data_IF_808901394988
#
_entry.id   IF_808901394988
#
_cell.length_a   1.000
_cell.length_b   1.000
_cell.length_c   1.000
_cell.angle_alpha   90.00
_cell.angle_beta   90.00
_cell.angle_gamma   90.00
#
_symmetry.space_group_name_H-M   'P 1'
#
loop_
_entity.id
_entity.type
_entity.pdbx_description
1 polymer ?
#
# COMPACT_ATOMS: atom_id res chain seq x y z
N UNK A 1 18.44 12.94 59.71
CA UNK A 1 19.13 14.31 59.65
C UNK A 1 20.77 14.14 58.77
N UNK A 2 20.76 13.34 57.58
CA UNK A 2 21.03 15.08 56.57
C UNK A 2 22.35 14.98 56.67
N UNK A 3 22.84 14.61 55.56
CA UNK A 3 22.86 14.90 54.02
C UNK A 3 24.04 13.86 52.96
N UNK A 4 23.78 12.88 52.94
CA UNK A 4 24.91 12.05 52.14
C UNK A 4 25.27 13.03 50.55
N UNK A 5 26.37 12.77 50.46
CA UNK A 5 27.21 13.73 49.33
C UNK A 5 27.03 13.31 48.03
N UNK A 6 26.35 14.93 47.34
CA UNK A 6 26.11 14.31 46.17
C UNK A 6 28.46 13.85 44.98
N UNK A 7 27.70 12.98 44.59
CA UNK A 7 28.50 12.64 43.51
C UNK A 7 28.01 13.04 42.24
N UNK A 8 28.80 14.10 41.77
CA UNK A 8 28.62 14.55 40.27
C UNK A 8 29.29 13.38 39.17
N UNK A 9 28.17 12.87 38.28
CA UNK A 9 28.86 12.77 37.14
C UNK A 9 28.23 12.39 36.19
N UNK A 10 28.05 13.90 35.15
CA UNK A 10 27.61 14.07 33.94
C UNK A 10 28.20 12.79 33.33
N UNK A 11 27.57 12.27 32.49
CA UNK A 11 28.23 11.64 31.22
C UNK A 11 26.88 11.89 29.88
N UNK A 12 27.78 12.75 29.08
CA UNK A 12 27.67 12.62 27.34
C UNK A 12 26.12 13.16 26.92
N UNK A 13 25.70 14.29 26.50
CA UNK A 13 24.86 13.98 25.65
C UNK A 13 24.98 13.50 24.46
N UNK A 14 25.18 12.40 24.05
CA UNK A 14 25.18 11.93 22.53
C UNK A 14 23.97 11.80 21.73
N UNK A 15 23.56 12.37 21.01
CA UNK A 15 22.31 12.76 20.20
C UNK A 15 21.39 11.30 20.36
N UNK A 16 20.61 10.82 20.80
CA UNK A 16 20.50 9.47 20.68
C UNK A 16 19.82 8.93 19.57
N UNK A 17 20.74 8.18 19.21
CA UNK A 17 20.33 7.20 18.18
C UNK A 17 18.86 7.27 17.90
N UNK A 18 17.98 7.73 17.41
CA UNK A 18 16.47 7.89 16.73
C UNK A 18 16.10 5.91 17.00
N UNK A 19 15.65 5.67 18.35
CA UNK A 19 14.77 4.97 18.64
C UNK A 19 14.26 4.29 17.19
N UNK A 20 14.77 3.22 16.35
CA UNK A 20 14.16 2.94 15.21
C UNK A 20 12.32 2.91 15.74
N UNK A 21 11.41 4.15 15.07
CA UNK A 21 10.30 3.80 15.30
C UNK A 21 9.71 2.32 14.64
N UNK A 22 9.59 1.25 15.14
CA UNK A 22 8.75 0.59 14.97
C UNK A 22 7.54 0.69 15.02
N UNK A 23 7.13 1.62 14.74
CA UNK A 23 5.33 2.26 15.52
C UNK A 23 5.03 1.56 13.99
N UNK A 24 3.93 0.74 14.48
CA UNK A 24 2.99 0.05 13.38
C UNK A 24 2.95 0.47 11.95
N UNK A 25 3.70 0.02 11.14
CA UNK A 25 3.10 1.13 9.82
C UNK A 25 2.08 0.34 9.48
N UNK A 26 1.34 1.79 9.24
CA UNK A 26 -0.54 1.75 8.65
C UNK A 26 -0.23 0.84 7.81
N UNK A 27 -1.12 0.32 7.74
CA UNK A 27 -1.45 -1.04 6.54
C UNK A 27 -1.99 -0.47 4.95
N UNK A 28 -2.11 0.76 5.17
CA UNK A 28 -2.33 1.74 3.71
C UNK A 28 -1.55 2.34 3.52
N UNK A 29 -0.13 2.63 4.29
CA UNK A 29 1.40 2.88 4.12
C UNK A 29 1.90 2.09 3.31
N UNK A 30 1.96 0.66 3.89
CA UNK A 30 2.62 -0.81 3.56
C UNK A 30 2.21 -0.90 2.04
N UNK A 31 0.93 -0.88 1.75
CA UNK A 31 0.36 -0.83 0.63
C UNK A 31 0.39 -0.05 -0.38
N UNK A 32 0.72 0.99 -0.39
CA UNK A 32 0.91 1.88 -1.57
C UNK A 32 2.34 1.64 -1.54
N UNK A 33 2.99 1.64 -0.44
CA UNK A 33 4.57 1.07 -0.31
C UNK A 33 5.46 -0.02 -1.19
N UNK A 34 4.60 -1.02 -1.26
CA UNK A 34 4.37 -2.22 -2.23
C UNK A 34 4.03 -1.95 -3.46
N UNK A 35 2.91 -1.49 -3.34
CA UNK A 35 2.66 -1.24 -5.05
C UNK A 35 3.66 0.22 -5.58
N UNK A 36 4.63 0.45 -4.67
CA UNK A 36 5.45 1.65 -5.84
C UNK A 36 6.77 0.70 -5.96
N UNK A 37 6.91 -0.08 -5.15
CA UNK A 37 8.11 -1.04 -5.29
C UNK A 37 8.11 -2.24 -6.31
N UNK A 38 6.78 -2.30 -7.03
CA UNK A 38 6.26 -3.65 -7.34
C UNK A 38 5.77 -2.86 -8.87
N UNK A 39 5.96 -1.50 -9.23
CA UNK A 39 5.73 -1.27 -10.26
C UNK A 39 6.01 -1.34 -11.86
N UNK A 40 7.72 -1.62 -11.52
CA UNK A 40 8.91 -2.37 -12.79
C UNK A 40 7.86 -3.84 -13.16
N UNK A 41 7.81 -4.61 -11.94
CA UNK A 41 6.77 -5.78 -12.25
C UNK A 41 5.73 -6.16 -13.19
N UNK A 42 4.73 -4.78 -12.68
CA UNK A 42 3.15 -4.56 -13.32
C UNK A 42 4.31 -4.55 -15.08
N UNK A 43 4.48 -3.41 -15.11
CA UNK A 43 4.86 -2.92 -16.49
C UNK A 43 5.10 -4.40 -17.68
N UNK A 44 5.93 -5.25 -16.89
CA UNK A 44 6.64 -6.18 -17.76
C UNK A 44 5.55 -6.72 -17.70
N UNK A 45 4.65 -7.45 -16.26
CA UNK A 45 3.14 -8.39 -17.12
C UNK A 45 2.46 -8.19 -17.35
N UNK A 46 2.08 -6.60 -17.72
CA UNK A 46 1.23 -5.83 -18.93
C UNK A 46 1.51 -5.85 -19.82
N UNK A 47 2.81 -6.14 -20.19
CA UNK A 47 3.28 -5.80 -21.51
C UNK A 47 3.64 -4.12 -21.75
N UNK A 48 3.75 -3.56 -20.92
CA UNK A 48 3.61 -1.97 -20.72
C UNK A 48 5.11 -1.55 -20.96
N UNK A 49 5.94 -0.60 -21.37
CA UNK A 49 7.26 -0.25 -21.50
C UNK A 49 7.44 0.80 -20.13
N UNK A 50 6.50 1.38 -18.86
CA UNK A 50 6.19 1.01 -17.91
C UNK A 50 5.30 1.45 -17.14
N UNK A 51 5.61 1.55 -15.26
CA UNK A 51 4.29 1.70 -15.00
C UNK A 51 4.58 2.42 -13.98
N UNK A 52 3.53 3.38 -13.28
CA UNK A 52 3.80 4.00 -12.22
C UNK A 52 2.40 4.21 -11.28
N UNK A 53 2.87 4.15 -9.74
CA UNK A 53 1.84 4.13 -8.67
C UNK A 53 1.57 5.52 -8.73
N UNK A 54 0.70 6.17 -8.88
CA UNK A 54 0.07 7.36 -8.20
C UNK A 54 -0.72 7.01 -6.80
N UNK A 55 -0.72 7.91 -5.56
CA UNK A 55 -1.52 7.57 -4.92
C UNK A 55 -2.80 8.45 -5.18
N UNK A 56 -3.77 8.23 -5.17
CA UNK A 56 -4.74 8.80 -5.22
C UNK A 56 -5.33 9.42 -3.89
N UNK A 57 -5.18 10.65 -3.60
CA UNK A 57 -5.83 11.48 -2.79
C UNK A 57 -6.23 11.00 -1.71
N UNK A 58 -5.40 12.09 -0.34
CA UNK A 58 -5.42 11.82 1.29
C UNK A 58 -6.92 11.07 1.76
N UNK A 59 -7.03 10.34 2.92
CA UNK A 59 -7.78 9.93 3.26
C UNK A 59 -9.31 10.48 3.53
N UNK A 60 -9.50 11.57 3.16
CA UNK A 60 -10.27 12.54 3.98
C UNK A 60 -11.94 12.01 4.17
N UNK A 61 -12.10 11.61 3.25
CA UNK A 61 -13.58 10.74 3.19
C UNK A 61 -13.79 9.41 2.60
N UNK A 62 -12.47 8.42 2.70
CA UNK A 62 -12.70 6.89 2.29
C UNK A 62 -12.03 6.75 3.18
N UNK A 63 -12.25 5.45 3.92
CA UNK A 63 -11.59 4.65 4.94
C UNK A 63 -10.73 4.06 4.60
N UNK A 64 -10.52 4.05 3.58
CA UNK A 64 -9.73 2.86 2.39
C UNK A 64 -8.41 4.01 1.78
N UNK A 65 -7.14 3.21 1.91
CA UNK A 65 -6.43 3.62 0.57
C UNK A 65 -6.51 3.51 -0.91
N UNK A 66 -6.09 4.40 -1.56
CA UNK A 66 -6.41 4.23 -3.11
C UNK A 66 -5.23 4.67 -4.24
N UNK A 67 -4.73 3.73 -4.70
CA UNK A 67 -3.26 3.28 -5.56
C UNK A 67 -3.94 3.41 -6.97
N UNK A 68 -3.47 4.66 -7.99
CA UNK A 68 -3.66 4.23 -9.06
C UNK A 68 -2.23 3.94 -9.57
N UNK A 69 -2.50 3.03 -10.27
CA UNK A 69 -1.34 1.97 -11.36
C UNK A 69 -1.48 2.57 -12.84
N UNK A 70 -0.87 3.44 -13.07
CA UNK A 70 -0.85 3.76 -14.71
C UNK A 70 0.53 3.19 -15.48
N UNK A 71 -0.07 2.48 -16.40
CA UNK A 71 0.60 1.72 -17.58
C UNK A 71 0.39 2.47 -19.11
N UNK A 72 1.75 2.38 -19.19
CA UNK A 72 2.39 2.74 -20.56
C UNK A 72 2.89 2.00 -21.50
N UNK A 73 2.65 2.38 -22.30
CA UNK A 73 3.02 1.19 -23.77
C UNK A 73 3.88 2.85 -25.03
N UNK A 74 4.52 1.74 -25.33
CA UNK A 74 5.71 2.55 -26.44
C UNK A 74 4.61 3.37 -27.54
N UNK A 75 3.57 3.09 -27.90
CA UNK A 75 2.80 3.72 -28.28
C UNK A 75 2.22 5.06 -28.42
N UNK A 76 2.30 5.11 -26.75
CA UNK A 76 2.10 6.45 -26.31
C UNK A 76 0.01 6.00 -25.53
N UNK A 77 0.14 5.05 -25.34
CA UNK A 77 -1.09 4.72 -24.82
C UNK A 77 -0.86 4.35 -23.47
N UNK A 78 -2.21 4.69 -22.59
CA UNK A 78 -2.05 4.86 -21.35
C UNK A 78 -3.27 3.77 -20.92
N UNK A 79 -2.97 3.16 -19.87
CA UNK A 79 -4.31 2.50 -19.20
C UNK A 79 -3.89 2.79 -17.50
N UNK A 80 -5.16 2.87 -17.42
CA UNK A 80 -5.05 3.39 -15.78
C UNK A 80 -6.28 2.02 -14.74
N UNK A 81 -5.25 1.79 -14.02
CA UNK A 81 -5.89 0.45 -12.85
C UNK A 81 -6.52 1.51 -11.65
N UNK A 82 -7.47 1.32 -10.92
CA UNK A 82 -7.60 1.89 -9.38
C UNK A 82 -7.72 0.90 -8.76
N UNK A 83 -6.22 0.80 -7.32
CA UNK A 83 -6.70 -0.50 -6.59
C UNK A 83 -7.24 0.08 -5.11
N UNK A 84 -7.92 -0.74 -4.57
CA UNK A 84 -8.73 -0.09 -2.89
C UNK A 84 -7.74 -0.97 -1.90
N UNK A 85 -6.95 -0.04 -1.23
CA UNK A 85 -6.49 -1.34 -0.01
C UNK A 85 -7.09 -1.91 0.98
N UNK A 86 -7.11 -2.57 2.02
CA UNK A 86 -7.69 -3.06 2.47
C UNK A 86 -8.49 -1.95 3.67
N UNK A 87 -10.13 -1.96 4.01
CA UNK A 87 -10.32 -1.56 4.55
C UNK A 87 -9.80 -1.35 6.40
N UNK A 88 -10.03 -0.09 7.30
CA UNK A 88 -9.33 -0.24 8.45
C UNK A 88 -10.66 -0.77 9.02
N UNK A 89 -11.08 -2.69 9.15
CA UNK A 89 -12.20 -2.98 10.10
C UNK A 89 -11.51 -2.50 11.62
N UNK A 90 -12.18 -1.94 12.26
CA UNK A 90 -12.77 -1.34 13.25
C UNK A 90 -12.68 -2.58 14.52
N UNK A 91 -11.25 -3.16 15.15
CA UNK A 91 -11.00 -3.53 16.13
C UNK A 91 -10.28 -5.48 15.66
N UNK A 92 -9.05 -5.69 16.32
CA UNK A 92 -8.58 -6.79 16.63
C UNK A 92 -8.05 -7.86 15.23
N UNK A 93 -8.21 -7.56 14.32
CA UNK A 93 -6.96 -7.48 13.14
C UNK A 93 -5.89 -7.09 12.95
N UNK A 94 -5.07 -8.03 13.99
CA UNK A 94 -3.33 -7.44 14.57
C UNK A 94 -2.44 -7.69 13.39
N UNK A 95 -1.85 -6.76 12.89
CA UNK A 95 -0.58 -6.16 12.15
C UNK A 95 -0.34 -7.76 11.42
N UNK A 96 -0.59 -8.78 11.58
CA UNK A 96 -0.27 -9.94 11.16
C UNK A 96 -1.04 -10.94 10.33
N UNK A 97 -2.94 -10.14 10.50
CA UNK A 97 -4.05 -10.67 9.42
C UNK A 97 -3.52 -9.53 8.01
N UNK A 98 -3.33 -8.69 8.49
CA UNK A 98 -3.10 -7.47 7.43
C UNK A 98 -1.98 -7.72 7.27
N UNK A 99 -0.92 -7.91 7.38
CA UNK A 99 0.36 -8.56 6.92
C UNK A 99 0.77 -9.79 6.20
N UNK A 100 -0.72 -10.60 6.45
CA UNK A 100 -0.81 -11.96 5.60
C UNK A 100 -1.69 -11.24 4.18
N UNK A 101 -2.58 -10.79 4.56
CA UNK A 101 -3.98 -10.26 3.22
C UNK A 101 -2.51 -9.31 2.57
N UNK A 102 -1.65 -8.79 2.91
CA UNK A 102 -0.90 -7.94 2.23
C UNK A 102 0.44 -8.38 1.45
N UNK A 103 0.37 -10.03 1.71
CA UNK A 103 0.97 -11.12 1.54
C UNK A 103 0.99 -11.46 -0.08
N UNK A 104 1.18 -11.01 -1.28
CA UNK A 104 0.95 -11.96 -2.19
C UNK A 104 0.12 -11.12 -3.39
N UNK A 105 -0.70 -9.69 -2.82
CA UNK A 105 -1.07 -9.45 -3.67
C UNK A 105 -0.79 -8.57 -5.11
N UNK A 106 0.57 -8.21 -4.74
CA UNK A 106 1.66 -8.18 -5.58
C UNK A 106 1.89 -8.97 -6.64
N UNK A 107 2.42 -10.08 -6.61
CA UNK A 107 2.04 -11.08 -7.40
C UNK A 107 0.99 -11.62 -8.09
N UNK A 108 -0.41 -11.69 -7.25
CA UNK A 108 -2.06 -11.78 -7.96
C UNK A 108 -1.87 -10.63 -8.99
N UNK A 109 -1.61 -9.30 -8.65
CA UNK A 109 -2.05 -8.73 -9.51
C UNK A 109 -0.84 -8.53 -10.84
N UNK A 110 -0.15 -8.98 -11.02
CA UNK A 110 0.97 -9.57 -12.19
C UNK A 110 0.52 -10.22 -12.88
N UNK A 111 0.27 -11.75 -11.92
CA UNK A 111 -0.71 -12.47 -12.99
C UNK A 111 -2.08 -12.27 -13.57
N UNK A 112 -2.87 -10.95 -12.88
CA UNK A 112 -3.94 -10.55 -13.47
C UNK A 112 -3.57 -9.43 -15.12
N UNK A 113 -2.66 -8.74 -14.48
CA UNK A 113 -2.05 -8.15 -15.66
C UNK A 113 -1.51 -9.13 -16.76
N UNK A 114 -0.81 -10.43 -16.43
CA UNK A 114 -0.56 -11.07 -17.74
C UNK A 114 -1.48 -11.76 -18.26
N UNK A 115 -2.58 -11.87 -17.63
CA UNK A 115 -4.24 -12.80 -18.21
C UNK A 115 -4.97 -11.54 -18.66
N UNK A 116 -4.32 -10.46 -19.06
CA UNK A 116 -5.16 -9.54 -19.66
C UNK A 116 -6.05 -8.69 -19.05
N UNK A 117 -6.26 -8.75 -17.81
CA UNK A 117 -7.09 -8.22 -16.66
C UNK A 117 -8.37 -8.73 -16.89
N UNK A 118 -9.14 -9.81 -16.49
CA UNK A 118 -10.49 -10.58 -16.50
C UNK A 118 -10.90 -9.91 -15.21
N UNK A 119 -12.24 -8.89 -15.81
CA UNK A 119 -13.26 -8.64 -15.30
C UNK A 119 -14.09 -9.25 -14.24
N UNK A 120 -14.38 -9.11 -12.88
CA UNK A 120 -15.00 -10.38 -12.15
C UNK A 120 -16.05 -8.89 -11.20
N UNK A 121 -17.04 -9.00 -10.94
CA UNK A 121 -18.09 -8.11 -10.24
C UNK A 121 -17.90 -8.63 -8.84
N UNK A 122 -17.02 -9.30 -8.43
CA UNK A 122 -17.16 -10.43 -7.09
C UNK A 122 -15.56 -9.33 -6.78
N UNK A 123 -15.26 -8.70 -6.95
CA UNK A 123 -14.18 -7.31 -6.41
C UNK A 123 -13.67 -6.37 -7.80
N UNK A 124 -14.83 -6.18 -8.31
CA UNK A 124 -14.48 -5.29 -9.29
C UNK A 124 -15.42 -4.07 -8.58
N UNK A 125 -15.35 -3.21 -8.23
CA UNK A 125 -16.36 -2.39 -7.11
C UNK A 125 -16.62 -1.16 -8.34
N UNK A 126 -17.32 -0.54 -8.20
CA UNK A 126 -17.57 1.03 -8.78
C UNK A 126 -16.90 2.42 -7.92
N UNK A 127 -16.49 3.23 -8.59
CA UNK A 127 -15.56 4.06 -7.69
C UNK A 127 -15.34 5.33 -8.62
N UNK A 128 -16.67 6.20 -8.37
CA UNK A 128 -16.35 7.56 -9.00
C UNK A 128 -15.18 8.11 -9.26
N UNK A 129 -14.06 8.08 -8.06
CA UNK A 129 -13.02 8.94 -7.95
C UNK A 129 -12.07 8.38 -9.47
N UNK A 130 -12.29 7.13 -9.83
CA UNK A 130 -11.48 6.56 -11.26
C UNK A 130 -11.76 6.91 -12.20
N UNK A 131 -11.01 6.91 -12.92
CA UNK A 131 -10.92 7.16 -14.48
C UNK A 131 -11.52 6.47 -15.17
N UNK A 132 -11.44 5.45 -14.97
CA UNK A 132 -12.42 4.29 -14.93
C UNK A 132 -13.83 4.05 -14.95
N UNK A 133 -14.07 4.40 -13.64
CA UNK A 133 -15.24 4.57 -12.89
C UNK A 133 -15.76 3.12 -12.23
N UNK A 134 -14.36 2.55 -11.97
CA UNK A 134 -14.46 1.35 -11.40
C UNK A 134 -12.84 0.91 -10.57
N UNK A 135 -12.65 0.54 -9.49
CA UNK A 135 -11.66 0.06 -8.85
C UNK A 135 -11.85 -1.41 -8.32
N UNK A 136 -10.54 -1.87 -8.44
CA UNK A 136 -10.25 -3.24 -8.04
C UNK A 136 -10.24 -3.27 -6.07
N UNK A 137 -11.02 -3.61 -5.33
CA UNK A 137 -10.77 -4.31 -3.84
C UNK A 137 -10.23 -5.44 -3.99
N UNK A 138 -8.89 -4.77 -3.56
CA UNK A 138 -7.90 -6.10 -3.82
C UNK A 138 -7.68 -6.95 -2.01
N UNK A 139 -8.74 -7.14 -1.10
CA UNK A 139 -9.40 -7.77 -0.04
C UNK A 139 -10.49 -8.21 -0.73
N UNK A 140 -10.88 -8.07 -1.53
CA UNK A 140 -12.17 -8.88 -2.02
C UNK A 140 -11.29 -9.58 -2.50
N UNK A 141 -11.19 -9.44 -3.34
CA UNK A 141 -10.13 -10.43 -4.48
C UNK A 141 -9.07 -11.36 -4.08
N UNK A 142 -8.73 -11.27 -3.00
CA UNK A 142 -7.70 -12.37 -2.39
C UNK A 142 -9.00 -13.13 -1.29
N UNK A 143 -9.77 -12.68 -0.99
CA UNK A 143 -10.70 -13.89 -0.69
C UNK A 143 -11.84 -14.60 -1.25
N UNK A 144 -11.74 -14.32 -2.84
CA UNK A 144 -11.98 -15.28 -4.04
C UNK A 144 -11.40 -16.84 -4.13
#
# INVERSE_FOLDING_TARGET
>A
MDTAAAFAAQPDDAPGTPALHLVGTDPEQLFVTRLRSSANHFAAAAGATSAVVREAVPPARHRRSRCRVVLRWEDGAESDVTFLGPARRGGLAGPAALATSTSGFDVAIQQWLTEGRPESPLWLVPDEDSPAGTAVDVAAWLST
#
